data_IF_332413285245
#
_entry.id   IF_332413285245
#
_cell.length_a   1.000
_cell.length_b   1.000
_cell.length_c   1.000
_cell.angle_alpha   90.00
_cell.angle_beta   90.00
_cell.angle_gamma   90.00
#
_symmetry.space_group_name_H-M   'P 1'
#
loop_
_entity.id
_entity.type
_entity.pdbx_description
1 polymer ?
#
# COMPACT_ATOMS: atom_id res chain seq x y z
N UNK A 1 35.02 31.60 -11.90
CA UNK A 1 34.23 30.08 -12.37
C UNK A 1 32.90 30.43 -11.60
N UNK A 2 31.86 30.89 -11.75
CA UNK A 2 30.34 29.97 -11.60
C UNK A 2 30.09 28.67 -11.81
N UNK A 3 30.37 27.40 -10.49
CA UNK A 3 29.82 26.18 -10.39
C UNK A 3 27.94 26.31 -10.11
N UNK A 4 27.12 26.13 -11.34
CA UNK A 4 25.99 26.39 -10.73
C UNK A 4 25.78 25.35 -10.59
N UNK A 5 25.73 25.37 -8.93
CA UNK A 5 24.22 24.12 -8.79
C UNK A 5 23.14 24.23 -9.12
N UNK A 6 22.77 23.68 -10.47
CA UNK A 6 21.79 23.06 -10.71
C UNK A 6 21.00 21.92 -9.70
N UNK A 7 20.76 22.44 -8.62
CA UNK A 7 19.67 22.11 -7.72
C UNK A 7 18.62 21.68 -8.55
N UNK A 8 17.81 20.56 -9.51
CA UNK A 8 16.88 20.41 -10.16
C UNK A 8 15.64 20.59 -8.83
N UNK A 9 15.53 21.60 -8.17
CA UNK A 9 13.85 21.34 -7.86
C UNK A 9 13.39 20.43 -8.53
N UNK A 10 13.07 19.30 -8.45
CA UNK A 10 12.30 18.23 -8.53
C UNK A 10 10.85 18.50 -7.82
N UNK A 11 10.07 19.01 -9.00
CA UNK A 11 9.18 19.51 -7.99
C UNK A 11 8.13 18.27 -7.38
N UNK A 12 8.39 17.91 -5.89
CA UNK A 12 7.68 17.29 -5.19
C UNK A 12 6.33 18.04 -4.82
N UNK A 13 5.00 17.44 -5.64
CA UNK A 13 3.82 18.28 -5.56
C UNK A 13 2.76 17.41 -6.02
N UNK A 14 2.89 16.37 -7.19
CA UNK A 14 1.38 15.75 -7.84
C UNK A 14 2.32 14.73 -8.59
N UNK A 15 3.24 14.41 -9.16
CA UNK A 15 4.05 13.45 -9.74
C UNK A 15 4.47 12.20 -9.23
N UNK A 16 4.78 12.77 -8.04
CA UNK A 16 4.98 11.75 -7.10
C UNK A 16 4.32 10.53 -6.21
N UNK A 17 2.93 11.61 -6.16
CA UNK A 17 1.89 10.97 -5.45
C UNK A 17 1.26 10.20 -6.64
N UNK A 18 0.93 10.51 -7.41
CA UNK A 18 0.57 9.44 -8.48
C UNK A 18 1.29 8.21 -9.03
N UNK A 19 2.39 8.55 -9.17
CA UNK A 19 3.25 7.08 -8.83
C UNK A 19 3.15 6.07 -7.50
N UNK A 20 2.94 6.68 -6.65
CA UNK A 20 3.41 6.37 -5.09
C UNK A 20 1.95 5.30 -5.36
N UNK A 21 0.10 6.08 -5.72
CA UNK A 21 -0.96 5.05 -6.31
C UNK A 21 -0.80 4.08 -6.82
N UNK A 22 -0.16 4.46 -8.32
CA UNK A 22 -0.18 3.81 -9.70
C UNK A 22 0.53 2.59 -8.59
N UNK A 23 1.98 2.29 -8.12
CA UNK A 23 2.87 1.50 -7.51
C UNK A 23 1.70 0.78 -5.93
N UNK A 24 0.64 1.74 -5.57
CA UNK A 24 0.43 0.51 -4.37
C UNK A 24 -0.72 -0.16 -5.36
N UNK A 25 -1.70 0.46 -6.16
CA UNK A 25 -2.52 -0.05 -7.03
C UNK A 25 -2.02 -1.19 -7.37
N UNK A 26 -0.84 -1.20 -8.64
CA UNK A 26 -0.35 -2.56 -8.75
C UNK A 26 0.25 -3.45 -7.74
N UNK A 27 0.67 -3.29 -6.37
CA UNK A 27 1.04 -3.84 -5.78
C UNK A 27 -0.09 -4.80 -5.21
N UNK A 28 -0.87 -3.89 -4.80
CA UNK A 28 -2.40 -4.70 -4.20
C UNK A 28 -3.37 -5.13 -5.04
N UNK A 29 -2.72 -5.55 -6.47
CA UNK A 29 -3.66 -6.38 -7.55
C UNK A 29 -2.68 -7.32 -7.65
N UNK A 30 -1.89 -7.49 -7.51
CA UNK A 30 -0.85 -8.34 -7.55
C UNK A 30 -0.91 -9.19 -6.37
N UNK A 31 -1.20 -9.22 -5.12
CA UNK A 31 -1.67 -9.34 -3.78
C UNK A 31 -3.05 -10.11 -4.22
N UNK A 32 -3.90 -9.68 -4.77
CA UNK A 32 -5.23 -10.21 -4.67
C UNK A 32 -5.40 -11.07 -5.84
N UNK A 33 -4.73 -11.38 -7.04
CA UNK A 33 -4.65 -11.91 -7.55
C UNK A 33 -4.04 -13.39 -7.08
N UNK A 34 -2.47 -13.06 -5.94
CA UNK A 34 -1.97 -14.43 -5.98
C UNK A 34 -2.53 -14.93 -4.56
N UNK A 35 -4.10 -13.99 -3.67
CA UNK A 35 -4.17 -14.48 -2.71
C UNK A 35 -5.45 -15.27 -2.76
N UNK A 36 -5.50 -16.59 -2.11
CA UNK A 36 -7.07 -17.41 -2.82
C UNK A 36 -7.97 -16.60 -1.69
N UNK A 37 -9.31 -16.30 -1.63
CA UNK A 37 -10.17 -16.13 -1.39
C UNK A 37 -9.58 -14.31 -0.63
N UNK A 38 -8.97 -13.70 -1.97
CA UNK A 38 -8.79 -12.14 -1.53
C UNK A 38 -9.64 -11.63 -3.26
N UNK A 39 -10.98 -11.38 -3.45
CA UNK A 39 -11.41 -11.10 -4.60
C UNK A 39 -11.28 -8.80 -5.00
N UNK A 40 -11.18 -8.87 -6.35
CA UNK A 40 -11.38 -7.32 -6.79
C UNK A 40 -11.95 -7.35 -8.18
N UNK A 41 -13.44 -7.05 -7.67
CA UNK A 41 -14.26 -6.93 -9.04
C UNK A 41 -14.23 -6.10 -10.42
N UNK A 42 -12.89 -5.35 -10.23
CA UNK A 42 -12.60 -4.62 -11.29
C UNK A 42 -11.30 -3.58 -11.49
N UNK A 43 -10.64 -2.75 -12.19
CA UNK A 43 -9.71 -1.74 -12.05
C UNK A 43 -10.16 -0.29 -11.08
N UNK A 44 -11.66 -0.10 -11.34
CA UNK A 44 -12.24 0.72 -10.40
C UNK A 44 -12.29 0.80 -8.78
N UNK A 45 -12.92 -0.39 -8.24
CA UNK A 45 -12.39 -1.16 -7.04
C UNK A 45 -10.94 -0.96 -6.74
N UNK A 46 -9.67 -1.30 -7.63
CA UNK A 46 -8.63 -1.42 -6.82
C UNK A 46 -8.17 0.17 -7.12
N UNK A 47 -8.43 0.55 -7.79
CA UNK A 47 -7.82 2.04 -7.56
C UNK A 47 -8.17 2.55 -6.53
N UNK A 48 -9.20 2.83 -6.03
CA UNK A 48 -10.03 3.03 -4.51
C UNK A 48 -9.63 2.31 -3.45
N UNK A 49 -9.24 1.36 -3.61
CA UNK A 49 -8.76 0.18 -2.45
C UNK A 49 -7.29 0.85 -2.23
N UNK A 50 -7.02 1.19 -3.71
CA UNK A 50 -5.04 1.82 -2.98
C UNK A 50 -4.93 3.11 -2.45
N UNK A 51 -5.98 3.56 -2.42
CA UNK A 51 -6.40 5.36 -2.04
C UNK A 51 -7.11 5.04 -0.46
N UNK A 52 -7.82 3.83 -0.33
CA UNK A 52 -8.10 4.12 0.80
C UNK A 52 -7.08 3.27 1.58
N UNK A 53 -6.51 2.40 1.10
CA UNK A 53 -4.98 1.31 1.83
C UNK A 53 -3.99 2.54 2.23
N UNK A 54 -3.35 2.88 1.44
CA UNK A 54 -2.90 4.74 1.87
C UNK A 54 -3.19 5.56 2.75
N UNK A 55 -5.15 5.69 2.73
CA UNK A 55 -5.09 6.52 3.92
C UNK A 55 -5.13 5.79 5.42
N UNK A 56 -5.53 4.41 4.94
CA UNK A 56 -5.63 3.67 6.37
C UNK A 56 -4.08 2.95 6.76
N UNK A 57 -3.07 3.11 6.26
CA UNK A 57 -1.64 3.24 6.57
C UNK A 57 -0.92 4.41 7.06
N UNK A 58 -1.63 5.95 6.08
CA UNK A 58 -1.26 6.69 6.73
C UNK A 58 -1.73 7.23 8.26
N UNK A 59 -3.07 6.35 8.43
CA UNK A 59 -3.85 6.89 10.21
C UNK A 59 -3.63 6.21 10.89
N UNK A 60 -3.30 4.86 10.68
CA UNK A 60 -2.69 3.92 11.46
C UNK A 60 -0.78 4.38 11.88
N UNK A 61 -0.38 5.11 10.83
CA UNK A 61 0.97 5.64 11.48
C UNK A 61 0.70 6.85 12.69
N UNK A 62 -0.43 7.69 12.35
CA UNK A 62 -0.73 8.79 12.81
C UNK A 62 -1.06 7.74 14.22
N UNK A 63 -1.58 7.18 14.09
CA UNK A 63 -2.94 6.65 15.87
C UNK A 63 -1.25 6.08 16.69
N UNK A 64 -0.80 5.31 15.79
CA UNK A 64 -0.23 4.18 16.57
C UNK A 64 1.23 4.38 16.77
N UNK A 65 1.76 5.22 15.56
CA UNK A 65 3.55 5.27 15.70
C UNK A 65 3.65 4.27 14.86
N UNK A 66 3.21 3.72 14.16
CA UNK A 66 3.43 2.48 13.59
C UNK A 66 3.41 2.30 11.66
N UNK A 67 4.36 2.33 11.13
CA UNK A 67 3.98 1.88 9.71
C UNK A 67 3.22 0.63 9.24
N UNK A 68 2.31 0.68 8.36
CA UNK A 68 1.59 -0.75 7.92
C UNK A 68 2.12 -1.51 7.58
N UNK A 69 3.70 -1.14 7.21
CA UNK A 69 4.64 -1.84 6.04
C UNK A 69 4.97 -2.98 6.67
N UNK A 70 4.56 -4.68 6.53
CA UNK A 70 5.07 -5.53 7.17
C UNK A 70 6.23 -6.02 6.99
N UNK A 71 7.29 -5.55 6.34
CA UNK A 71 8.82 -5.65 6.53
C UNK A 71 8.89 -4.67 6.59
N UNK A 72 9.82 -4.49 7.98
CA UNK A 72 10.75 -2.95 8.19
C UNK A 72 10.12 -2.78 9.19
N UNK A 73 9.07 -3.50 9.92
CA UNK A 73 8.98 -3.64 11.27
C UNK A 73 8.38 -4.45 12.33
N UNK A 74 8.54 -5.67 11.59
CA UNK A 74 8.35 -7.13 12.48
C UNK A 74 7.08 -7.47 12.50
N UNK A 75 6.52 -8.04 14.07
CA UNK A 75 5.22 -8.41 13.95
C UNK A 75 4.17 -7.81 13.97
N UNK A 76 4.59 -6.76 14.65
CA UNK A 76 3.15 -5.76 14.82
C UNK A 76 2.83 -4.89 13.70
N UNK A 77 4.12 -4.37 12.85
CA UNK A 77 3.17 -3.65 11.09
C UNK A 77 2.98 -5.15 10.15
N UNK A 78 3.31 -6.43 10.63
CA UNK A 78 2.51 -8.06 9.56
C UNK A 78 1.29 -7.54 10.19
N UNK A 79 0.67 -7.53 12.01
CA UNK A 79 -0.99 -7.83 12.01
C UNK A 79 -1.55 -6.35 11.26
N UNK A 80 -0.82 -4.68 11.77
CA UNK A 80 -1.19 -4.18 11.04
C UNK A 80 -1.68 -4.03 9.94
N UNK A 81 -1.15 -5.08 9.16
CA UNK A 81 -1.61 -4.74 7.25
C UNK A 81 -2.31 -5.48 7.30
N UNK A 82 -2.27 -6.83 7.83
CA UNK A 82 -3.43 -7.70 7.61
C UNK A 82 -4.65 -6.82 8.45
N UNK A 83 -4.60 -5.97 9.34
CA UNK A 83 -5.95 -5.02 9.63
C UNK A 83 -6.32 -4.33 8.70
N UNK A 84 -5.65 -3.81 8.04
CA UNK A 84 -6.24 -2.78 7.49
C UNK A 84 -6.40 -3.20 5.94
N UNK A 85 -5.74 -4.50 5.39
CA UNK A 85 -6.26 -5.33 4.09
C UNK A 85 -7.61 -5.54 4.56
N UNK A 86 -7.88 -5.94 5.33
CA UNK A 86 -9.46 -6.80 6.02
C UNK A 86 -10.30 -5.78 6.11
N UNK A 87 -10.18 -4.93 6.95
CA UNK A 87 -10.91 -3.23 6.73
C UNK A 87 -11.07 -2.53 5.61
N UNK A 88 -10.55 -2.57 4.65
CA UNK A 88 -10.23 -2.38 3.61
C UNK A 88 -11.70 -2.38 2.75
N UNK A 89 -12.34 -3.58 3.11
CA UNK A 89 -13.29 -4.39 2.19
C UNK A 89 -14.62 -3.85 2.72
N UNK A 90 -14.75 -3.17 3.66
CA UNK A 90 -15.90 -2.48 4.42
C UNK A 90 -16.43 -1.03 3.79
N UNK A 91 -15.29 -0.35 3.05
CA UNK A 91 -15.14 0.72 2.20
C UNK A 91 -15.16 1.32 1.08
N UNK A 92 -14.96 -0.49 0.23
CA UNK A 92 -15.28 -0.06 -1.03
C UNK A 92 -15.86 -1.61 -2.15
N UNK A 93 -17.34 -1.03 -2.32
CA UNK A 93 -18.36 -2.14 -2.80
C UNK A 93 -17.18 -2.77 -4.40
N UNK A 94 -17.27 -4.42 -4.07
CA UNK A 94 -16.55 -5.31 -4.85
C UNK A 94 -15.45 -5.72 -4.32
N UNK A 95 -14.49 -4.97 -2.97
CA UNK A 95 -13.72 -5.58 -2.89
C UNK A 95 -13.72 -6.33 -1.33
N UNK A 96 -13.46 -7.80 -1.52
CA UNK A 96 -13.72 -8.49 -0.68
C UNK A 96 -12.42 -9.55 -0.37
N UNK A 97 -12.45 -9.64 0.94
CA UNK A 97 -11.40 -10.44 1.79
C UNK A 97 -11.76 -11.07 3.19
N UNK A 98 -11.21 -13.11 3.13
CA UNK A 98 -11.77 -13.19 4.18
C UNK A 98 -10.55 -13.38 4.85
N UNK A 99 -10.79 -13.46 6.12
CA UNK A 99 -9.84 -13.15 7.70
C UNK A 99 -8.56 -14.21 7.32
N UNK A 100 -9.00 -15.04 6.36
CA UNK A 100 -7.26 -16.07 5.99
C UNK A 100 -6.79 -15.25 5.09
N UNK A 101 -7.55 -14.89 4.01
CA UNK A 101 -7.18 -14.27 3.20
C UNK A 101 -5.95 -12.40 3.48
N UNK A 102 -6.65 -12.21 4.41
CA UNK A 102 -5.93 -10.97 4.73
C UNK A 102 -4.29 -11.02 5.71
N UNK A 103 -4.82 -12.46 6.34
CA UNK A 103 -3.46 -12.76 6.76
C UNK A 103 -2.32 -13.16 5.81
N UNK A 104 -2.62 -14.12 5.07
CA UNK A 104 -1.89 -14.29 3.14
C UNK A 104 -1.65 -12.92 2.74
N UNK A 105 -2.77 -12.48 2.52
CA UNK A 105 -2.40 -11.30 1.70
C UNK A 105 -1.46 -10.27 1.97
N UNK A 106 -1.36 -9.92 3.82
CA UNK A 106 -0.38 -9.17 4.36
C UNK A 106 0.69 -9.98 4.10
N UNK A 107 1.34 -11.16 4.47
CA UNK A 107 2.29 -11.54 3.92
C UNK A 107 3.18 -11.55 2.33
N UNK A 108 2.11 -11.31 1.51
CA UNK A 108 2.24 -11.20 0.04
C UNK A 108 2.45 -9.73 0.06
N UNK A 109 1.69 -8.87 -0.18
CA UNK A 109 1.61 -7.45 0.30
C UNK A 109 3.20 -7.12 0.25
N UNK A 110 3.38 -7.77 1.80
CA UNK A 110 4.79 -6.93 2.71
C UNK A 110 6.15 -7.78 1.49
N UNK A 111 5.85 -8.98 1.32
CA UNK A 111 7.29 -9.02 -0.06
C UNK A 111 6.87 -8.51 -1.59
N UNK A 112 5.79 -8.21 -1.14
CA UNK A 112 6.10 -7.13 -2.74
C UNK A 112 6.26 -6.11 -2.65
N UNK A 113 5.62 -5.58 -2.01
CA UNK A 113 6.26 -3.77 -1.13
C UNK A 113 7.71 -3.75 -0.62
N UNK A 114 8.32 -4.81 0.09
CA UNK A 114 9.88 -4.92 -0.27
C UNK A 114 10.76 -5.12 -1.26
N UNK A 115 10.17 -5.40 -2.34
CA UNK A 115 10.87 -5.77 -3.43
C UNK A 115 10.52 -4.37 -4.37
N UNK A 116 9.79 -3.51 -4.35
CA UNK A 116 9.91 -2.59 -4.89
C UNK A 116 10.18 -1.59 -4.42
N UNK A 117 11.67 -0.65 -5.09
CA UNK A 117 12.31 0.46 -4.83
C UNK A 117 11.56 1.79 -4.65
N UNK A 118 11.59 2.40 -3.73
CA UNK A 118 10.51 4.02 -4.18
C UNK A 118 9.78 4.00 -2.88
N UNK A 119 9.22 2.99 -1.99
CA UNK A 119 8.53 3.62 -0.72
C UNK A 119 9.69 3.69 0.40
N UNK A 120 10.76 3.94 0.49
CA UNK A 120 11.29 3.77 1.78
C UNK A 120 11.85 5.49 1.62
N UNK A 121 10.57 6.63 1.63
CA UNK A 121 10.92 7.77 1.88
C UNK A 121 9.59 8.65 2.35
#
# INVERSE_FOLDING_TARGET
MANHYNARAEGYTITHFIIRLVVGAIVLGITAALTPGFTISGIWPLLVASVVLAGLDYLALKLLGVNATPFGRGISGFILAAVIIYVTQFFIAGYSVTLLASVIGALIYGIIDAIIPGRAM
#
